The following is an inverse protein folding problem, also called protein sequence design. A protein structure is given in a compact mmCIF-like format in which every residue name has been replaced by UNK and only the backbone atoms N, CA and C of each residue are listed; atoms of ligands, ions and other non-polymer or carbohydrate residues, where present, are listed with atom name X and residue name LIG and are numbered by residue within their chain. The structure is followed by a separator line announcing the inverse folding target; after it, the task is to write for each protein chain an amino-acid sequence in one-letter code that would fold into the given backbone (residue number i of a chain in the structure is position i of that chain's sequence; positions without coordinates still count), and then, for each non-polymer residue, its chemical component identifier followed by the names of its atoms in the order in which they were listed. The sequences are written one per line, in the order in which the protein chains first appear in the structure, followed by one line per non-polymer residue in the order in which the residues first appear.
data_IF_160587728050
#
_entry.id   IF_160587728050
#
_cell.length_a   1.000
_cell.length_b   1.000
_cell.length_c   1.000
_cell.angle_alpha   90.00
_cell.angle_beta   90.00
_cell.angle_gamma   90.00
#
_symmetry.space_group_name_H-M   'P 1'
#
loop_
_entity.id
_entity.type
_entity.pdbx_description
1 polymer ?
#
# COMPACT_ATOMS: atom_id res chain seq x y z
N UNK A 1 12.33 -14.88 -1.79
CA UNK A 1 11.33 -13.97 -1.91
C UNK A 1 11.47 -13.64 -0.30
N UNK A 2 11.50 -12.25 -0.25
CA UNK A 2 11.74 -10.77 0.81
C UNK A 2 10.11 -10.82 1.36
N UNK A 3 10.31 -11.34 2.65
CA UNK A 3 9.15 -10.97 3.86
C UNK A 3 9.67 -9.71 4.24
N UNK A 4 8.74 -8.07 3.64
CA UNK A 4 9.08 -6.96 3.61
C UNK A 4 8.82 -6.71 5.16
N UNK A 5 9.66 -6.91 6.23
CA UNK A 5 9.70 -6.66 7.85
C UNK A 5 10.41 -5.25 8.14
N UNK A 6 10.13 -4.66 9.42
CA UNK A 6 10.37 -3.71 9.48
C UNK A 6 12.43 -3.96 10.12
N UNK A 7 12.48 -4.86 9.72
CA UNK A 7 14.11 -5.01 10.10
C UNK A 7 14.68 -5.63 9.08
N UNK A 8 14.25 -5.52 8.04
CA UNK A 8 14.78 -5.40 6.88
C UNK A 8 14.81 -4.00 5.94
N UNK A 9 14.30 -3.02 6.62
CA UNK A 9 14.35 -1.61 6.23
C UNK A 9 15.65 -1.10 6.29
N UNK A 10 16.43 -0.55 5.56
CA UNK A 10 17.60 0.03 5.69
C UNK A 10 17.24 1.62 6.54
N UNK A 11 17.80 1.43 7.80
CA UNK A 11 17.90 2.66 8.93
C UNK A 11 16.53 3.22 9.08
N UNK A 12 15.92 4.58 8.98
CA UNK A 12 14.92 4.67 9.85
C UNK A 12 14.36 4.43 10.90
N UNK A 13 15.26 3.99 12.05
CA UNK A 13 15.22 3.38 13.39
C UNK A 13 13.88 4.31 14.04
N UNK A 14 13.69 5.46 13.91
CA UNK A 14 12.88 6.75 14.53
C UNK A 14 11.64 6.18 14.48
N UNK A 15 11.33 5.98 13.04
CA UNK A 15 10.36 6.11 12.35
C UNK A 15 9.89 4.77 12.33
N UNK A 16 10.19 3.31 12.43
CA UNK A 16 9.77 2.39 12.71
C UNK A 16 9.49 2.16 14.32
N UNK A 17 10.81 2.76 15.09
CA UNK A 17 9.93 2.53 16.45
C UNK A 17 8.85 3.41 16.96
N UNK A 18 8.37 4.50 16.49
CA UNK A 18 6.78 5.44 16.32
C UNK A 18 5.74 4.16 15.54
N UNK A 19 6.10 3.95 14.39
CA UNK A 19 4.47 3.21 14.30
C UNK A 19 5.04 1.88 14.44
N UNK A 20 5.78 1.42 14.87
CA UNK A 20 5.52 0.47 15.92
C UNK A 20 4.99 0.43 17.48
N UNK A 21 5.44 1.59 18.13
CA UNK A 21 4.38 2.12 19.72
C UNK A 21 3.24 2.36 18.98
N UNK A 22 2.99 2.87 18.00
CA UNK A 22 1.71 3.76 17.57
C UNK A 22 0.63 2.08 17.45
N UNK A 23 1.33 1.63 16.47
CA UNK A 23 0.54 -0.20 16.84
C UNK A 23 0.38 -0.82 17.70
N UNK A 24 1.30 -1.19 18.68
CA UNK A 24 1.22 -1.45 19.73
C UNK A 24 0.11 -1.12 20.79
N UNK A 25 0.41 0.39 20.89
CA UNK A 25 -0.68 1.28 21.67
C UNK A 25 -1.91 1.02 21.16
N UNK A 26 -2.78 0.58 20.26
CA UNK A 26 -3.56 0.15 19.78
C UNK A 26 -4.43 1.14 18.79
N UNK A 27 -3.59 2.55 18.81
CA UNK A 27 -3.33 3.71 18.14
C UNK A 27 -2.90 4.60 17.02
N UNK A 28 -3.76 3.37 15.95
CA UNK A 28 -3.54 3.53 14.69
C UNK A 28 -4.37 4.42 13.68
N UNK A 29 -3.63 5.67 13.47
CA UNK A 29 -4.81 6.56 12.65
C UNK A 29 -5.39 6.01 11.67
N UNK A 30 -6.18 6.00 11.38
CA UNK A 30 -6.97 5.95 9.96
C UNK A 30 -6.34 6.39 8.76
N UNK A 31 -5.65 7.10 8.77
CA UNK A 31 -4.76 7.89 7.52
C UNK A 31 -3.95 8.51 7.95
N UNK A 32 -2.35 8.26 7.23
CA UNK A 32 -1.21 8.60 7.74
C UNK A 32 -0.73 8.72 6.36
N UNK A 33 0.24 10.09 6.25
CA UNK A 33 1.15 10.67 4.67
C UNK A 33 2.08 10.36 5.09
N UNK A 34 2.96 9.06 4.08
CA UNK A 34 4.79 9.11 4.04
C UNK A 34 4.91 10.06 2.93
N UNK A 35 6.21 10.84 3.26
CA UNK A 35 6.66 11.57 2.87
C UNK A 35 8.07 11.35 2.59
N UNK A 36 8.23 11.30 1.22
CA UNK A 36 9.69 11.04 0.67
C UNK A 36 10.43 10.69 -0.32
N UNK A 37 11.13 11.31 -0.78
CA UNK A 37 12.09 11.35 -1.89
C UNK A 37 12.24 9.89 -2.63
N UNK A 38 12.08 9.78 -3.96
CA UNK A 38 12.20 8.57 -4.54
C UNK A 38 13.44 7.72 -4.20
N UNK A 39 13.59 6.31 -4.16
CA UNK A 39 14.29 5.33 -3.36
C UNK A 39 14.42 5.91 -1.94
N UNK A 40 13.85 6.54 -1.27
CA UNK A 40 13.93 6.69 0.46
C UNK A 40 13.30 5.48 0.90
N UNK A 41 12.43 4.51 0.38
CA UNK A 41 11.86 3.74 1.01
C UNK A 41 10.81 3.78 2.12
N UNK A 42 9.94 4.51 1.27
CA UNK A 42 8.38 5.26 1.69
C UNK A 42 7.46 4.14 1.74
N UNK A 43 7.88 3.33 0.42
CA UNK A 43 6.61 1.93 -0.48
C UNK A 43 7.18 0.85 0.38
N UNK A 44 8.68 0.62 0.35
CA UNK A 44 9.03 -0.38 1.88
C UNK A 44 8.85 -0.10 3.23
N UNK A 45 8.62 0.70 3.43
CA UNK A 45 8.17 1.48 5.01
C UNK A 45 6.63 0.81 5.28
N UNK A 46 6.03 1.44 4.08
CA UNK A 46 4.35 1.51 4.11
C UNK A 46 3.82 -0.14 4.42
N UNK A 47 4.89 -1.09 3.41
CA UNK A 47 4.19 -2.52 3.48
C UNK A 47 5.15 -3.14 4.60
N UNK A 48 5.96 -2.78 4.90
CA UNK A 48 6.26 -3.21 6.48
C UNK A 48 5.35 -2.97 7.75
N UNK A 49 4.91 -1.94 7.31
CA UNK A 49 3.88 -1.78 8.51
C UNK A 49 2.61 -1.96 8.26
N UNK A 50 2.20 -2.00 7.12
CA UNK A 50 1.12 -2.96 6.82
C UNK A 50 1.34 -4.41 7.50
N UNK A 51 2.43 -4.96 7.11
CA UNK A 51 2.41 -6.30 7.45
C UNK A 51 2.43 -6.66 9.34
N UNK A 52 2.96 -5.68 9.60
CA UNK A 52 3.40 -5.57 11.47
C UNK A 52 1.89 -5.63 12.12
N UNK A 53 1.05 -4.34 11.38
CA UNK A 53 -0.40 -4.59 12.13
C UNK A 53 -1.03 -5.61 11.63
N UNK A 54 -1.16 -6.29 10.46
CA UNK A 54 -2.07 -7.45 9.77
C UNK A 54 -1.65 -8.97 10.34
N UNK A 55 -0.17 -8.66 10.97
CA UNK A 55 0.46 -10.46 10.92
C UNK A 55 0.18 -10.23 12.44
N UNK A 56 0.71 -9.37 13.21
CA UNK A 56 0.87 -9.35 14.71
C UNK A 56 0.18 -9.70 15.72
N UNK A 57 -0.73 -10.57 15.60
CA UNK A 57 -2.14 -11.65 16.37
C UNK A 57 -1.23 -12.31 17.22
N UNK A 58 0.19 -12.98 17.48
CA UNK A 58 0.77 -13.66 18.29
C UNK A 58 2.17 -12.52 19.17
N UNK A 59 1.25 -11.96 20.21
CA UNK A 59 2.47 -11.09 21.15
C UNK A 59 3.82 -10.92 20.49
N UNK A 60 4.33 -9.94 21.55
CA UNK A 60 5.30 -8.57 21.28
C UNK A 60 6.53 -9.49 20.91
N UNK A 61 6.96 -10.85 21.40
CA UNK A 61 8.32 -11.00 20.97
C UNK A 61 8.29 -12.31 19.43
N UNK A 62 7.06 -12.21 18.65
CA UNK A 62 7.38 -12.09 17.27
C UNK A 62 7.52 -11.48 16.20
N UNK A 63 8.81 -10.86 16.57
CA UNK A 63 8.44 -9.64 15.29
C UNK A 63 8.55 -9.63 13.94
N UNK A 64 8.52 -11.25 13.31
CA UNK A 64 7.74 -11.50 11.97
C UNK A 64 6.12 -11.77 12.27
N UNK A 65 5.57 -11.92 13.20
CA UNK A 65 3.97 -11.94 13.29
C UNK A 65 3.69 -13.20 13.05
N UNK A 66 2.85 -13.70 12.44
CA UNK A 66 1.70 -14.77 12.29
C UNK A 66 2.29 -15.39 10.89
N UNK A 67 2.62 -16.90 11.02
CA UNK A 67 3.29 -17.51 9.47
C UNK A 67 2.39 -17.72 8.56
N UNK A 68 0.94 -17.79 9.14
CA UNK A 68 0.39 -17.86 7.95
C UNK A 68 -0.17 -16.45 7.25
N UNK A 69 0.05 -15.53 8.20
CA UNK A 69 -0.35 -13.90 7.33
C UNK A 69 1.00 -13.72 6.18
N UNK A 70 2.18 -14.07 7.19
CA UNK A 70 3.59 -13.84 6.81
C UNK A 70 3.64 -14.08 5.18
N UNK A 71 3.14 -15.41 5.04
CA UNK A 71 3.40 -16.52 3.70
C UNK A 71 2.62 -15.57 2.55
N UNK A 72 1.13 -14.91 2.71
CA UNK A 72 0.70 -13.93 2.02
C UNK A 72 1.17 -12.90 2.05
N UNK A 73 1.77 -12.17 2.85
CA UNK A 73 2.44 -11.18 2.80
C UNK A 73 4.08 -11.22 1.79
N UNK A 74 4.65 -12.44 1.42
CA UNK A 74 5.76 -12.88 0.88
C UNK A 74 5.21 -12.70 -0.64
N UNK A 75 3.79 -12.69 -1.13
CA UNK A 75 3.29 -12.77 -2.55
C UNK A 75 2.72 -11.49 -2.54
N UNK A 76 2.13 -10.30 -1.31
CA UNK A 76 1.97 -9.52 -1.43
C UNK A 76 0.12 -9.64 -2.00
N UNK A 77 -0.51 -10.70 -1.16
CA UNK A 77 -1.93 -11.00 -1.53
C UNK A 77 -2.56 -11.44 -0.23
N UNK A 78 -2.07 -10.90 1.01
CA UNK A 78 -3.31 -10.21 2.13
C UNK A 78 -4.45 -10.15 1.60
N UNK A 79 -5.92 -10.44 2.07
CA UNK A 79 -6.81 -10.53 1.62
C UNK A 79 -7.66 -8.83 1.83
N UNK A 80 -6.84 -8.58 3.27
CA UNK A 80 -7.29 -7.31 3.98
C UNK A 80 -6.00 -6.21 3.49
N UNK A 81 -4.85 -6.39 2.55
CA UNK A 81 -4.29 -5.26 2.32
C UNK A 81 -4.61 -4.57 0.15
N UNK A 82 -4.81 -3.87 0.41
CA UNK A 82 -4.66 -3.44 -0.87
C UNK A 82 -4.16 -2.28 -1.40
N UNK A 83 -3.51 -1.90 -2.77
CA UNK A 83 -3.10 -1.23 -3.49
C UNK A 83 -3.89 -0.61 -4.24
N UNK A 84 -3.45 1.08 -4.34
CA UNK A 84 -3.75 1.76 -5.34
C UNK A 84 -2.33 2.55 -5.64
N UNK A 85 -2.22 2.33 -6.94
CA UNK A 85 -1.25 3.16 -7.66
C UNK A 85 -1.18 4.11 -9.65
N UNK A 86 -0.46 4.73 -9.85
CA UNK A 86 -0.66 5.19 -10.79
C UNK A 86 -0.59 3.68 -12.22
N UNK A 87 -1.49 3.99 -12.83
CA UNK A 87 -1.65 2.61 -14.16
C UNK A 87 -1.92 3.82 -15.41
N UNK A 88 -1.79 3.38 -16.42
CA UNK A 88 -1.59 4.16 -18.17
C UNK A 88 -2.24 2.46 -18.63
N UNK A 89 -2.85 2.97 -20.12
CA UNK A 89 -3.83 1.71 -20.85
C UNK A 89 -2.42 1.55 -21.63
N UNK A 90 -2.22 0.08 -21.39
CA UNK A 90 -1.37 -0.95 -22.22
C UNK A 90 -2.59 -1.25 -23.47
N UNK A 91 -1.58 -2.29 -23.99
CA UNK A 91 -2.39 -3.09 -25.03
C UNK A 91 -3.64 -4.16 -24.56
N UNK A 92 -3.52 -4.68 -23.48
CA UNK A 92 -4.22 -5.35 -22.83
C UNK A 92 -5.55 -4.50 -22.50
N UNK A 93 -4.85 -3.24 -21.40
CA UNK A 93 -6.19 -2.21 -21.16
C UNK A 93 -6.05 -1.13 -21.27
N UNK A 94 -6.93 -1.07 -22.48
CA UNK A 94 -7.49 -0.13 -23.53
C UNK A 94 -8.21 1.22 -23.18
N UNK A 95 -8.72 0.89 -22.17
CA UNK A 95 -10.05 1.66 -20.95
C UNK A 95 -9.88 2.17 -20.03
N UNK A 96 -9.70 2.95 -19.07
CA UNK A 96 -10.08 3.06 -17.76
C UNK A 96 -9.19 2.25 -17.02
N UNK A 97 -7.96 2.11 -17.27
CA UNK A 97 -7.70 1.48 -16.49
C UNK A 97 -7.26 1.59 -14.99
N UNK A 98 -6.66 0.32 -14.10
CA UNK A 98 -6.74 0.56 -12.67
C UNK A 98 -6.12 -0.45 -11.52
N UNK A 99 -5.80 0.01 -10.71
CA UNK A 99 -4.60 -0.73 -9.88
C UNK A 99 -4.86 -2.42 -10.23
N UNK A 100 -5.87 -2.89 -9.31
CA UNK A 100 -6.60 -4.15 -9.68
C UNK A 100 -6.28 -5.17 -11.42
N UNK A 101 -6.10 -3.95 -12.49
CA UNK A 101 -5.56 -4.81 -13.72
C UNK A 101 -4.80 -5.02 -14.01
N UNK A 102 -3.41 -4.68 -13.19
CA UNK A 102 -1.82 -4.57 -12.54
C UNK A 102 -1.75 -5.69 -11.97
N UNK A 103 -2.38 -5.94 -10.75
CA UNK A 103 -2.11 -6.73 -9.63
C UNK A 103 -0.83 -7.87 -9.66
N UNK A 104 -0.78 -8.08 -10.54
CA UNK A 104 0.42 -9.52 -10.87
C UNK A 104 1.91 -8.24 -11.26
N UNK A 105 1.79 -7.88 -12.34
CA UNK A 105 2.94 -6.99 -12.46
C UNK A 105 3.44 -5.49 -11.47
N UNK A 106 2.79 -5.31 -10.53
CA UNK A 106 2.82 -4.94 -9.79
C UNK A 106 3.38 -5.48 -7.92
N UNK A 107 2.81 -6.88 -7.75
CA UNK A 107 3.69 -7.98 -7.46
C UNK A 107 4.87 -7.99 -7.19
N UNK A 108 5.43 -8.46 -8.88
CA UNK A 108 6.40 -8.80 -9.29
C UNK A 108 7.53 -7.10 -8.87
N UNK A 109 6.72 -6.24 -9.25
CA UNK A 109 7.35 -5.24 -8.88
C UNK A 109 8.16 -4.91 -7.39
N UNK A 110 6.86 -4.92 -6.80
CA UNK A 110 7.72 -5.01 -5.01
C UNK A 110 8.33 -5.92 -4.90
N UNK A 111 8.26 -7.31 -5.14
CA UNK A 111 9.21 -8.85 -5.22
C UNK A 111 10.92 -8.26 -5.35
N UNK A 112 10.79 -7.33 -6.10
CA UNK A 112 11.87 -6.87 -7.33
C UNK A 112 12.38 -6.36 -6.50
N UNK A 113 12.09 -5.06 -6.67
CA UNK A 113 12.16 -3.49 -5.87
C UNK A 113 11.56 -3.13 -5.23
N UNK A 114 11.46 -2.79 -3.79
CA UNK A 114 10.05 -2.31 -2.81
C UNK A 114 10.93 -0.71 -2.82
N UNK A 115 11.99 -0.10 -3.33
CA UNK A 115 12.52 0.90 -3.47
C UNK A 115 12.46 1.60 -5.11
N UNK A 116 12.11 0.75 -5.55
CA UNK A 116 11.53 1.14 -6.75
C UNK A 116 10.87 2.07 -7.13
N UNK A 117 11.67 3.00 -8.35
CA UNK A 117 10.84 4.83 -8.83
C UNK A 117 9.79 4.40 -9.86
N UNK A 118 9.20 5.50 -10.17
CA UNK A 118 7.78 5.63 -10.97
C UNK A 118 7.99 5.17 -12.56
N UNK A 119 9.01 5.43 -12.42
CA UNK A 119 10.34 5.09 -13.84
C UNK A 119 10.11 3.48 -14.15
N UNK A 120 10.86 2.96 -12.88
CA UNK A 120 10.56 1.73 -12.89
C UNK A 120 9.43 0.95 -13.30
N UNK A 121 8.51 1.27 -12.25
CA UNK A 121 7.41 0.92 -12.55
C UNK A 121 6.67 0.86 -13.92
N UNK A 122 6.90 1.84 -14.49
CA UNK A 122 6.01 2.22 -16.23
C UNK A 122 7.05 1.08 -16.92
N UNK A 123 8.42 0.65 -16.63
CA UNK A 123 9.22 0.33 -17.08
C UNK A 123 9.15 -1.07 -17.44
N UNK A 124 8.14 -1.72 -16.32
CA UNK A 124 7.75 -3.25 -16.16
C UNK A 124 6.14 -3.19 -16.59
N UNK A 125 5.39 -2.46 -16.93
CA UNK A 125 4.15 -2.19 -17.81
C UNK A 125 4.30 -2.11 -18.71
N UNK A 126 5.91 -1.76 -20.05
CA UNK A 126 6.35 -1.59 -20.67
C UNK A 126 6.03 -0.29 -21.93
N UNK A 127 5.85 0.70 -20.71
CA UNK A 127 4.99 1.87 -21.42
C UNK A 127 6.70 3.02 -20.60
N UNK A 128 7.08 3.88 -21.74
CA UNK A 128 8.22 4.77 -21.10
C UNK A 128 7.79 5.97 -21.67
N UNK A 129 7.00 6.45 -22.03
CA UNK A 129 6.11 8.05 -22.11
C UNK A 129 5.34 8.06 -21.92
N UNK A 130 4.56 7.31 -21.73
CA UNK A 130 3.35 7.85 -21.05
C UNK A 130 3.09 8.23 -19.11
N UNK A 131 2.80 9.26 -19.39
CA UNK A 131 2.22 9.71 -17.66
C UNK A 131 0.81 8.86 -16.87
N UNK A 132 1.06 7.68 -16.16
CA UNK A 132 -0.17 7.52 -15.42
C UNK A 132 -0.14 8.14 -14.52
N UNK A 133 -1.94 7.95 -13.92
CA UNK A 133 -2.81 8.63 -13.28
C UNK A 133 -3.24 7.36 -12.04
N UNK A 134 -3.56 7.88 -11.07
CA UNK A 134 -5.09 7.10 -10.00
C UNK A 134 -6.34 7.58 -10.45
N UNK A 135 -7.11 6.78 -10.92
CA UNK A 135 -8.13 7.20 -11.16
C UNK A 135 -9.32 6.99 -10.22
N UNK A 136 -10.91 7.30 -10.77
CA UNK A 136 -11.52 7.44 -9.18
C UNK A 136 -12.39 5.71 -9.67
N UNK A 137 -12.10 5.33 -11.09
CA UNK A 137 -12.36 3.87 -10.95
C UNK A 137 -11.44 2.86 -9.62
N UNK A 138 -10.34 3.44 -9.39
CA UNK A 138 -9.57 2.46 -8.30
C UNK A 138 -10.34 3.18 -7.24
N UNK A 139 -10.76 4.43 -6.68
CA UNK A 139 -11.28 4.58 -5.84
C UNK A 139 -12.58 3.87 -4.87
N UNK A 140 -13.50 3.76 -6.41
CA UNK A 140 -14.40 2.95 -6.38
C UNK A 140 -14.13 1.61 -6.23
N UNK A 141 -13.28 0.76 -6.59
CA UNK A 141 -12.99 -0.37 -6.25
C UNK A 141 -12.60 -0.45 -4.72
N UNK A 142 -11.77 0.19 -4.65
CA UNK A 142 -11.53 0.40 -2.74
C UNK A 142 -12.48 0.49 -1.84
N UNK A 143 -13.42 0.78 -2.40
CA UNK A 143 -14.81 1.02 -2.05
C UNK A 143 -15.94 0.19 -1.41
N UNK A 144 -15.80 -0.77 -2.61
CA UNK A 144 -16.26 -1.94 -2.62
C UNK A 144 -15.42 -3.04 -2.28
N UNK A 145 -14.18 -2.90 -1.80
CA UNK A 145 -13.42 -4.04 -0.76
C UNK A 145 -13.81 -3.72 0.55
N UNK A 146 -13.21 -2.13 1.14
CA UNK A 146 -13.64 -1.72 2.28
C UNK A 146 -14.67 -2.24 2.86
N UNK A 147 -16.35 -2.35 2.07
CA UNK A 147 -17.01 -2.47 2.44
C UNK A 147 -17.27 -4.09 2.46
N UNK A 148 -16.84 -4.89 2.43
CA UNK A 148 -17.01 -6.46 2.59
C UNK A 148 -16.24 -6.68 4.33
N UNK A 149 -16.38 -7.37 5.12
CA UNK A 149 -15.76 -7.52 6.24
C UNK A 149 -14.32 -7.96 5.81
N UNK A 150 -13.48 -7.75 7.31
CA UNK A 150 -12.12 -8.52 7.07
C UNK A 150 -11.91 -9.90 7.14
N UNK A 151 -10.76 -10.22 6.74
CA UNK A 151 -11.12 -11.90 6.03
C UNK A 151 -10.51 -12.51 7.72
N UNK A 152 -9.71 -11.60 8.26
CA UNK A 152 -9.23 -12.15 9.79
C UNK A 152 -9.89 -11.34 10.71
N UNK A 153 -10.88 -10.84 10.73
CA UNK A 153 -11.40 -10.14 12.04
C UNK A 153 -10.31 -8.59 12.07
N UNK A 154 -9.57 -7.99 11.88
CA UNK A 154 -8.79 -7.26 12.05
C UNK A 154 -8.75 -6.16 11.08
N UNK A 155 -7.67 -5.55 11.14
CA UNK A 155 -7.81 -4.44 10.20
C UNK A 155 -7.59 -3.99 8.30
N UNK A 156 -8.24 -3.30 8.08
CA UNK A 156 -8.05 -3.57 6.32
C UNK A 156 -7.09 -2.23 6.14
N UNK A 157 -6.04 -2.45 5.24
CA UNK A 157 -4.76 -1.26 4.96
C UNK A 157 -5.35 -1.50 3.33
N UNK A 158 -5.13 -0.42 2.93
CA UNK A 158 -4.96 0.40 1.74
C UNK A 158 -3.65 1.39 1.34
N UNK A 159 -3.30 1.19 0.97
CA UNK A 159 -1.53 1.77 0.19
C UNK A 159 -1.70 2.41 -0.61
N UNK A 160 -1.63 3.51 -0.87
CA UNK A 160 -1.68 4.27 -1.88
C UNK A 160 -0.32 5.07 -1.90
N UNK A 161 0.31 4.87 -3.70
CA UNK A 161 1.52 4.95 -3.74
C UNK A 161 1.49 5.91 -4.99
N UNK A 162 2.27 7.02 -4.62
CA UNK A 162 1.89 8.24 -5.89
C UNK A 162 1.29 9.22 -5.32
N UNK A 163 0.75 9.36 -4.38
CA UNK A 163 -1.03 10.16 -3.86
C UNK A 163 -1.13 11.19 -5.08
N UNK A 164 0.21 12.04 -5.17
CA UNK A 164 0.15 13.35 -6.44
C UNK A 164 -0.17 13.15 -7.46
N UNK A 165 -0.72 11.66 -7.96
CA UNK A 165 -0.68 10.86 -9.05
C UNK A 165 -2.66 11.22 -9.19
N UNK A 166 -3.32 11.22 -8.28
CA UNK A 166 -4.42 11.11 -8.39
C UNK A 166 -5.05 12.43 -9.03
N UNK A 167 -6.16 11.23 -10.12
CA UNK A 167 -6.27 13.21 -10.52
C UNK A 167 -8.17 13.28 -9.95
N UNK A 168 -8.47 14.62 -9.87
CA UNK A 168 -9.66 15.41 -9.19
C UNK A 168 -10.81 14.38 -8.35
N UNK A 169 -11.20 13.70 -9.63
CA UNK A 169 -12.51 13.00 -9.35
C UNK A 169 -11.76 11.87 -8.21
N UNK A 170 -10.74 11.66 -8.22
CA UNK A 170 -10.18 10.45 -7.60
C UNK A 170 -10.06 10.90 -6.21
N UNK A 171 -9.23 12.24 -6.00
CA UNK A 171 -8.92 12.84 -4.71
C UNK A 171 -10.61 13.07 -4.18
N UNK A 172 -11.17 13.34 -4.77
CA UNK A 172 -12.95 13.93 -4.03
C UNK A 172 -13.58 12.73 -3.65
N UNK A 173 -13.22 11.71 -4.54
CA UNK A 173 -14.11 10.42 -3.67
C UNK A 173 -12.95 9.75 -2.65
N UNK A 174 -12.21 9.65 -3.19
CA UNK A 174 -11.42 9.83 -1.60
C UNK A 174 -11.03 10.09 -0.34
N UNK A 175 -10.99 11.59 -0.51
CA UNK A 175 -11.46 12.20 0.46
C UNK A 175 -12.72 11.97 1.37
N UNK A 176 -13.71 11.51 0.82
CA UNK A 176 -14.61 11.24 1.51
C UNK A 176 -14.91 9.65 2.49
N UNK A 177 -13.66 9.04 2.26
CA UNK A 177 -13.35 7.62 2.73
C UNK A 177 -12.19 8.27 3.93
N UNK A 178 -11.65 8.94 3.72
CA UNK A 178 -10.98 9.72 4.53
C UNK A 178 -11.46 10.46 5.95
N UNK A 179 -12.00 11.16 5.60
CA UNK A 179 -12.97 11.53 6.07
C UNK A 179 -14.00 10.87 7.01
N UNK A 180 -14.52 9.92 6.91
CA UNK A 180 -15.75 9.05 7.41
C UNK A 180 -14.87 7.31 6.97
N UNK A 181 -13.99 6.77 7.66
CA UNK A 181 -13.09 5.42 7.55
C UNK A 181 -14.17 4.50 8.19
N UNK A 182 -14.58 3.71 7.68
CA UNK A 182 -15.33 2.21 8.34
C UNK A 182 -14.25 1.52 9.15
N UNK A 183 -14.69 1.09 10.59
CA UNK A 183 -13.79 1.03 11.23
C UNK A 183 -12.97 -0.02 10.95
N UNK A 184 -11.75 -0.04 12.08
CA UNK A 184 -10.54 -0.62 11.58
C UNK A 184 -9.83 -0.52 9.97
N UNK A 185 -10.19 0.65 9.22
CA UNK A 185 -9.70 0.81 8.17
C UNK A 185 -8.43 2.02 8.21
N UNK A 186 -7.16 1.27 7.59
CA UNK A 186 -6.27 2.29 7.54
C UNK A 186 -5.88 2.69 6.39
N UNK A 187 -5.17 3.94 6.06
CA UNK A 187 -5.21 4.50 4.61
C UNK A 187 -3.43 5.23 4.62
N UNK A 188 -2.97 4.79 3.84
CA UNK A 188 -0.66 4.76 4.43
C UNK A 188 -0.66 5.48 2.92
N UNK A 189 -1.02 6.91 2.50
CA UNK A 189 -0.78 7.77 1.20
C UNK A 189 0.95 7.67 1.13
N UNK A 190 1.51 7.76 0.38
CA UNK A 190 2.84 7.85 0.02
C UNK A 190 3.36 9.31 -1.13
N UNK A 191 3.53 9.86 -0.74
CA UNK A 191 4.09 11.12 -1.68
C UNK A 191 5.54 11.73 -1.76
N UNK A 192 5.94 11.84 -2.44
CA UNK A 192 7.29 12.37 -2.77
C UNK A 192 7.70 13.83 -2.11
N UNK A 193 6.34 14.50 -2.25
CA UNK A 193 6.05 16.13 -1.64
C UNK A 193 4.61 16.13 -0.65
N UNK A 194 4.84 16.82 0.44
CA UNK A 194 3.68 17.68 1.06
C UNK A 194 2.69 17.98 0.10
#
# INVERSE_FOLDING_TARGET
YLLMLFSEILGQDYIKNHLTASALSGRIPHAQLFVGPEGSGTLAMAVAYAQFILCQNVGVENAGGNESCNLKFQSFSHPDLHFIYPTVTTEDVKTKPKSLDFIADWRSFLSGNPYGSLFDWYQILGVQNKQGEIRVEDAQEILKLLALKSYEGGYKITILWMAEKMNVAASNKLLKLLEEPSDKTVFILIAENE
#
